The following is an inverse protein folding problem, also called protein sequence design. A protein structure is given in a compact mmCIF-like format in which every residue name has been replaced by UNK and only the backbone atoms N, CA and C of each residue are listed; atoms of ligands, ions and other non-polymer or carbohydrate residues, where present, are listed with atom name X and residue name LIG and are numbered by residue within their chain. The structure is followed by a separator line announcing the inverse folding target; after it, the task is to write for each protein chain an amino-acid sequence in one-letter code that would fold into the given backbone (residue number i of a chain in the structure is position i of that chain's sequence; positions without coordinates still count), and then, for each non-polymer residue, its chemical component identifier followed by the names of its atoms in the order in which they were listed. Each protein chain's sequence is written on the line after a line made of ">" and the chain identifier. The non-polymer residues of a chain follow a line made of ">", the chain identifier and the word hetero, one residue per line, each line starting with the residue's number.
data_IF_883730355937
#
_entry.id   IF_883730355937
#
_cell.length_a   1.000
_cell.length_b   1.000
_cell.length_c   1.000
_cell.angle_alpha   90.00
_cell.angle_beta   90.00
_cell.angle_gamma   90.00
#
_symmetry.space_group_name_H-M   'P 1'
#
loop_
_entity.id
_entity.type
_entity.pdbx_description
1 polymer ?
#
# COMPACT_ATOMS: atom_id res chain seq x y z
N UNK A 1 34.01 46.50 -16.66
CA UNK A 1 33.04 45.97 -15.71
C UNK A 1 31.73 45.81 -16.29
N UNK A 2 31.25 45.53 -17.41
CA UNK A 2 29.91 45.08 -18.33
C UNK A 2 29.78 43.21 -17.99
N UNK A 3 31.04 42.96 -18.51
CA UNK A 3 31.15 41.33 -18.46
C UNK A 3 31.29 40.37 -17.06
N UNK A 4 31.68 41.53 -15.84
CA UNK A 4 31.13 40.84 -14.59
C UNK A 4 29.46 40.76 -14.03
N UNK A 5 28.74 41.75 -14.63
CA UNK A 5 27.40 41.65 -14.39
C UNK A 5 26.94 40.82 -15.16
N UNK A 6 27.30 40.35 -16.65
CA UNK A 6 26.82 39.09 -17.46
C UNK A 6 27.00 38.26 -16.18
N UNK A 7 27.75 37.49 -16.29
CA UNK A 7 28.31 36.28 -15.33
C UNK A 7 27.25 36.22 -13.90
N UNK A 8 27.66 36.99 -13.44
CA UNK A 8 26.34 37.32 -11.93
C UNK A 8 24.98 37.05 -12.54
N UNK A 9 24.09 37.70 -13.28
CA UNK A 9 22.82 37.29 -14.09
C UNK A 9 22.52 35.88 -14.41
N UNK A 10 23.71 35.11 -15.25
CA UNK A 10 24.09 33.84 -15.37
C UNK A 10 23.59 32.75 -14.46
N UNK A 11 24.63 33.15 -13.12
CA UNK A 11 24.81 32.48 -11.84
C UNK A 11 23.65 32.58 -11.03
N UNK A 12 22.86 33.86 -11.06
CA UNK A 12 21.52 33.94 -10.30
C UNK A 12 20.33 32.93 -10.96
N UNK A 13 20.33 32.88 -12.72
CA UNK A 13 19.36 32.56 -13.02
C UNK A 13 19.48 30.90 -13.09
N UNK A 14 20.46 30.55 -13.12
CA UNK A 14 21.10 29.05 -12.91
C UNK A 14 20.78 28.36 -11.93
N UNK A 15 21.14 29.44 -10.56
CA UNK A 15 20.60 28.75 -8.94
C UNK A 15 18.86 28.88 -9.04
N UNK A 16 18.43 29.78 -9.32
CA UNK A 16 17.28 30.00 -9.32
C UNK A 16 16.38 28.85 -10.28
N UNK A 17 16.78 28.32 -11.16
CA UNK A 17 16.33 27.07 -12.13
C UNK A 17 17.00 25.80 -11.40
N UNK A 18 17.64 25.87 -10.79
CA UNK A 18 18.02 24.75 -9.79
C UNK A 18 17.07 24.51 -8.38
N UNK A 19 16.74 25.66 -8.39
CA UNK A 19 15.80 25.47 -6.99
C UNK A 19 14.29 24.88 -6.98
N UNK A 20 13.83 25.43 -8.62
CA UNK A 20 13.28 24.94 -9.12
C UNK A 20 12.80 23.54 -9.80
N UNK A 21 14.00 23.10 -10.00
CA UNK A 21 14.42 21.38 -10.49
C UNK A 21 13.74 21.00 -8.75
N UNK A 22 14.72 20.98 -8.16
CA UNK A 22 14.72 20.58 -6.40
C UNK A 22 13.28 20.53 -6.05
N UNK A 23 12.26 21.85 -6.27
CA UNK A 23 11.28 21.98 -5.65
C UNK A 23 10.31 20.76 -5.92
N UNK A 24 10.16 20.83 -7.51
CA UNK A 24 9.81 19.52 -8.20
C UNK A 24 9.60 18.17 -8.19
N UNK A 25 11.02 17.90 -7.91
CA UNK A 25 11.50 16.60 -7.25
C UNK A 25 10.98 16.56 -5.89
N UNK A 26 10.80 17.00 -4.85
CA UNK A 26 10.33 17.30 -3.86
C UNK A 26 8.92 16.71 -3.90
N UNK A 27 8.10 17.65 -4.69
CA UNK A 27 6.57 17.76 -4.97
C UNK A 27 6.34 16.29 -5.46
N UNK A 28 7.07 15.84 -6.68
CA UNK A 28 6.67 14.18 -7.14
C UNK A 28 7.55 13.49 -5.70
N UNK A 29 8.44 13.22 -5.16
CA UNK A 29 8.21 12.73 -4.27
C UNK A 29 6.96 11.90 -2.98
N UNK A 30 6.33 13.38 -2.43
CA UNK A 30 5.26 13.73 -1.52
C UNK A 30 4.28 13.15 -2.61
N UNK A 31 3.94 13.17 -3.76
CA UNK A 31 2.86 12.72 -4.71
C UNK A 31 3.09 11.00 -4.73
N UNK A 32 4.81 10.33 -4.99
CA UNK A 32 4.53 8.97 -5.14
C UNK A 32 4.92 7.99 -3.82
N UNK A 33 5.30 8.63 -3.20
CA UNK A 33 4.99 8.67 -1.36
C UNK A 33 3.26 8.70 -1.02
N UNK A 34 2.82 9.27 -1.33
CA UNK A 34 1.19 9.43 -0.86
C UNK A 34 0.40 8.52 -1.83
N UNK A 35 0.60 7.67 -3.12
CA UNK A 35 0.05 6.75 -3.73
C UNK A 35 0.34 5.65 -3.48
N UNK A 36 1.70 5.38 -2.93
CA UNK A 36 1.95 3.74 -2.63
C UNK A 36 2.02 3.76 -0.78
N UNK A 37 2.45 4.92 -0.38
CA UNK A 37 1.85 4.56 1.13
C UNK A 37 0.72 5.90 1.83
N UNK A 38 -0.17 5.59 1.62
CA UNK A 38 -1.45 6.73 1.97
C UNK A 38 -1.69 6.85 3.27
N UNK A 39 -1.43 5.70 4.24
CA UNK A 39 -1.06 6.23 5.69
C UNK A 39 -0.08 6.20 6.29
N UNK A 40 0.30 6.56 7.32
CA UNK A 40 -0.45 7.19 8.25
C UNK A 40 -0.85 8.82 7.03
N UNK A 41 -1.29 9.64 7.01
CA UNK A 41 -1.66 10.35 6.26
C UNK A 41 -1.16 11.70 6.94
N UNK A 42 0.06 11.96 5.27
CA UNK A 42 0.29 13.48 4.90
C UNK A 42 -0.50 14.82 4.87
N UNK A 43 -0.40 15.55 5.26
CA UNK A 43 -0.99 16.73 4.16
C UNK A 43 -1.13 17.23 2.97
N UNK A 44 -0.49 15.99 2.44
CA UNK A 44 -0.94 16.25 0.67
C UNK A 44 -2.03 14.82 0.40
N UNK A 45 -2.45 14.13 1.36
CA UNK A 45 -3.73 13.31 1.37
C UNK A 45 -4.77 13.12 2.44
N UNK A 46 -4.39 13.88 2.95
CA UNK A 46 -5.62 14.53 4.48
C UNK A 46 -6.16 13.83 3.74
N UNK A 47 -7.44 14.33 2.69
CA UNK A 47 -8.55 14.15 1.99
C UNK A 47 -8.16 13.61 0.78
N UNK A 48 -9.28 13.17 0.29
CA UNK A 48 -9.34 12.94 -1.49
C UNK A 48 -9.14 14.06 -2.31
N UNK A 49 -10.20 15.06 -2.32
CA UNK A 49 -10.00 16.29 -2.64
C UNK A 49 -8.71 16.98 -2.86
N UNK A 50 -8.35 17.20 -1.73
CA UNK A 50 -6.38 17.76 -1.36
C UNK A 50 -5.41 17.16 -2.45
N UNK A 51 -5.57 15.34 -2.36
CA UNK A 51 -4.80 14.52 -2.90
C UNK A 51 -5.37 14.73 -4.52
N UNK A 52 -6.48 15.07 -4.96
CA UNK A 52 -6.69 15.09 -6.54
C UNK A 52 -5.96 16.66 -6.79
N UNK A 53 -6.18 17.81 -6.19
CA UNK A 53 -5.87 18.98 -6.16
C UNK A 53 -4.13 19.01 -6.24
N UNK A 54 -3.59 18.29 -5.63
CA UNK A 54 -2.19 18.08 -5.48
C UNK A 54 -1.57 17.30 -6.59
N UNK A 55 -1.94 16.57 -7.14
CA UNK A 55 -2.06 15.76 -8.66
C UNK A 55 -2.32 16.67 -9.58
N UNK A 56 -3.21 17.27 -9.46
CA UNK A 56 -3.63 17.85 -10.82
C UNK A 56 -2.50 19.22 -10.67
N UNK A 57 -2.31 19.99 -9.48
CA UNK A 57 -1.14 21.08 -9.67
C UNK A 57 0.00 20.48 -9.81
N UNK A 58 0.67 19.76 -9.52
CA UNK A 58 2.05 18.88 -10.04
C UNK A 58 1.99 19.00 -11.60
N UNK A 59 1.47 18.02 -12.15
CA UNK A 59 1.23 18.08 -13.56
C UNK A 59 1.01 18.82 -14.07
N UNK A 60 0.30 20.26 -13.94
CA UNK A 60 0.25 21.64 -14.45
C UNK A 60 1.81 22.12 -14.32
N UNK A 61 2.29 22.17 -13.08
CA UNK A 61 3.37 23.04 -12.83
C UNK A 61 4.50 22.04 -13.74
N UNK A 62 4.31 20.92 -13.23
CA UNK A 62 5.45 19.60 -14.17
C UNK A 62 5.76 20.50 -15.63
N UNK A 63 4.30 20.30 -16.59
CA UNK A 63 4.33 20.64 -17.65
C UNK A 63 5.34 22.22 -18.12
N UNK A 64 4.57 22.68 -17.24
CA UNK A 64 5.46 24.24 -17.43
C UNK A 64 7.06 24.01 -17.31
N UNK A 65 7.33 23.41 -16.24
CA UNK A 65 8.92 23.40 -16.02
C UNK A 65 9.43 22.99 -17.08
N UNK A 66 8.87 20.93 -17.57
CA UNK A 66 9.64 20.74 -18.86
C UNK A 66 9.10 21.33 -19.97
N UNK A 67 8.86 22.49 -20.25
CA UNK A 67 8.65 23.53 -21.43
C UNK A 67 10.09 24.64 -20.82
N UNK A 68 10.40 25.06 -19.50
CA UNK A 68 11.54 25.62 -19.48
C UNK A 68 12.56 24.96 -19.38
N UNK A 69 12.68 23.31 -19.07
CA UNK A 69 14.00 22.23 -18.94
C UNK A 69 14.35 22.83 -20.72
N UNK A 70 13.32 22.55 -22.01
CA UNK A 70 13.50 22.25 -23.06
C UNK A 70 14.48 23.68 -23.78
N UNK A 71 13.69 24.42 -23.35
CA UNK A 71 14.39 25.94 -23.63
C UNK A 71 16.11 25.85 -22.92
N UNK A 72 16.19 25.58 -21.78
CA UNK A 72 17.46 25.48 -21.02
C UNK A 72 18.39 24.50 -21.51
N UNK A 73 17.81 23.27 -21.94
CA UNK A 73 18.39 22.16 -22.80
C UNK A 73 18.66 22.42 -23.92
N UNK A 74 18.13 23.48 -24.57
CA UNK A 74 18.52 23.74 -26.28
C UNK A 74 19.68 24.29 -26.18
N UNK A 75 19.18 25.33 -25.54
CA UNK A 75 20.49 26.78 -25.34
C UNK A 75 21.88 26.10 -24.94
N UNK A 76 21.52 25.02 -23.79
CA UNK A 76 23.17 24.78 -23.34
C UNK A 76 23.86 23.61 -24.56
N UNK A 77 23.09 23.00 -25.18
CA UNK A 77 23.15 21.90 -26.39
C UNK A 77 23.57 22.90 -27.30
N UNK A 78 22.98 23.96 -27.73
CA UNK A 78 23.56 24.34 -28.84
C UNK A 78 24.72 25.63 -28.49
N UNK A 79 25.08 26.10 -27.54
CA UNK A 79 26.16 26.27 -26.97
C UNK A 79 26.89 25.51 -26.56
N UNK A 80 27.38 24.62 -26.05
CA UNK A 80 28.08 23.37 -25.93
C UNK A 80 28.76 22.84 -26.65
N UNK A 81 27.36 22.14 -27.75
CA UNK A 81 27.86 21.19 -28.85
C UNK A 81 28.02 22.00 -29.85
N UNK A 82 26.97 23.43 -30.25
CA UNK A 82 26.99 23.00 -31.92
C UNK A 82 27.75 24.43 -32.15
N UNK A 83 27.81 25.35 -30.85
CA UNK A 83 28.91 26.64 -30.99
C UNK A 83 30.30 26.46 -31.54
N UNK A 84 31.21 25.73 -31.00
CA UNK A 84 32.64 25.26 -31.17
C UNK A 84 32.42 23.99 -33.06
N UNK A 85 31.20 23.74 -33.02
CA UNK A 85 30.77 23.00 -34.37
C UNK A 85 30.88 23.54 -35.67
N UNK A 86 30.05 24.75 -35.59
CA UNK A 86 29.31 25.96 -36.39
C UNK A 86 30.57 27.44 -36.45
N UNK A 87 30.68 27.82 -35.43
CA UNK A 87 31.73 29.34 -35.54
C UNK A 87 32.56 29.27 -34.88
N UNK A 88 33.21 28.21 -34.51
CA UNK A 88 34.52 28.61 -33.83
C UNK A 88 35.92 27.86 -34.92
N UNK A 89 36.53 29.16 -34.76
CA UNK A 89 37.16 28.77 -36.14
C UNK A 89 38.49 27.72 -35.78
N UNK A 90 38.85 26.60 -35.19
CA UNK A 90 39.81 26.10 -34.43
C UNK A 90 39.11 24.45 -34.47
N UNK A 91 38.05 24.08 -35.00
CA UNK A 91 37.52 22.82 -34.98
C UNK A 91 38.34 21.83 -35.55
N UNK A 92 38.99 22.42 -36.50
CA UNK A 92 39.78 21.69 -37.22
C UNK A 92 40.95 21.00 -36.89
N UNK A 93 41.63 21.81 -35.58
CA UNK A 93 42.91 21.88 -35.53
C UNK A 93 42.68 20.69 -33.49
N UNK A 94 41.26 20.59 -33.29
CA UNK A 94 40.82 19.86 -32.15
C UNK A 94 41.08 17.98 -32.42
N UNK A 95 42.05 17.69 -31.74
CA UNK A 95 42.44 16.25 -31.72
C UNK A 95 41.19 15.34 -31.75
N UNK A 96 41.36 14.14 -32.34
CA UNK A 96 40.42 13.17 -32.43
C UNK A 96 40.03 12.33 -31.16
N UNK A 97 40.89 12.02 -30.11
CA UNK A 97 40.55 12.01 -29.05
C UNK A 97 39.78 12.64 -28.34
N UNK A 98 39.78 13.98 -28.01
CA UNK A 98 39.20 15.04 -27.35
C UNK A 98 37.82 15.12 -28.13
N UNK A 99 37.40 15.20 -29.51
CA UNK A 99 36.29 15.40 -29.97
C UNK A 99 35.46 13.98 -29.57
N UNK A 100 36.23 12.30 -29.42
CA UNK A 100 35.21 11.33 -29.27
C UNK A 100 35.20 11.80 -27.58
N UNK A 101 36.41 11.96 -26.86
CA UNK A 101 35.88 12.30 -25.56
C UNK A 101 34.48 12.98 -25.29
N UNK A 102 34.20 14.25 -25.99
CA UNK A 102 32.88 15.32 -26.09
C UNK A 102 31.98 14.45 -26.47
N UNK A 103 32.07 13.97 -27.88
CA UNK A 103 31.00 13.13 -28.25
C UNK A 103 30.39 12.03 -27.51
N UNK A 104 31.16 11.01 -26.59
CA UNK A 104 30.93 10.07 -25.59
C UNK A 104 30.21 10.74 -24.26
N UNK A 105 31.09 11.99 -23.92
CA UNK A 105 30.66 12.77 -22.43
C UNK A 105 28.74 13.37 -22.94
N UNK A 106 28.55 13.77 -24.58
CA UNK A 106 27.61 14.47 -24.46
C UNK A 106 26.22 13.14 -24.80
N UNK A 107 26.64 12.26 -25.67
CA UNK A 107 25.51 10.73 -25.62
C UNK A 107 25.33 10.02 -24.38
N UNK A 108 26.36 10.21 -23.72
CA UNK A 108 25.89 8.92 -22.65
C UNK A 108 25.90 9.39 -21.01
N UNK A 109 26.20 10.70 -21.08
CA UNK A 109 25.77 11.29 -19.59
C UNK A 109 24.59 12.48 -20.19
N UNK A 110 25.25 13.54 -21.09
CA UNK A 110 24.23 14.79 -21.17
C UNK A 110 22.95 14.53 -21.73
N UNK A 111 22.94 13.92 -22.55
CA UNK A 111 21.54 13.37 -23.75
C UNK A 111 20.82 12.90 -22.26
N UNK A 112 20.86 11.80 -21.46
CA UNK A 112 20.12 11.38 -20.78
C UNK A 112 19.69 11.71 -19.67
N UNK A 113 20.71 12.58 -18.89
CA UNK A 113 20.12 13.83 -17.71
C UNK A 113 19.70 14.84 -18.25
N UNK A 114 19.59 15.22 -19.71
CA UNK A 114 18.70 16.37 -20.49
C UNK A 114 16.87 15.83 -20.65
N UNK A 115 16.98 14.17 -20.93
CA UNK A 115 15.82 13.44 -21.26
C UNK A 115 14.87 13.29 -19.94
N UNK A 116 15.84 12.92 -18.76
CA UNK A 116 15.35 12.87 -17.54
C UNK A 116 14.42 14.43 -16.94
N UNK A 117 15.36 15.74 -16.73
CA UNK A 117 14.93 16.87 -16.75
C UNK A 117 13.62 17.59 -17.92
N UNK A 118 13.74 16.40 -18.83
CA UNK A 118 12.27 17.30 -19.59
C UNK A 118 11.10 16.02 -19.17
N UNK A 119 11.36 14.83 -19.46
CA UNK A 119 10.23 14.14 -19.09
C UNK A 119 9.74 14.03 -17.69
N UNK A 120 10.34 14.18 -16.27
CA UNK A 120 10.47 13.93 -15.04
C UNK A 120 9.22 14.67 -14.69
N UNK A 121 9.43 15.95 -14.92
CA UNK A 121 8.66 16.94 -14.24
C UNK A 121 7.06 17.01 -14.96
N UNK A 122 6.89 16.46 -16.17
CA UNK A 122 5.65 16.53 -16.84
C UNK A 122 4.93 14.51 -16.47
N UNK A 123 5.77 13.87 -17.07
CA UNK A 123 5.54 12.19 -16.28
C UNK A 123 5.69 11.79 -15.50
N UNK A 124 6.51 12.14 -14.47
CA UNK A 124 7.68 11.51 -13.47
C UNK A 124 6.44 11.04 -12.77
N UNK A 125 4.92 11.34 -12.49
CA UNK A 125 4.32 10.69 -11.36
C UNK A 125 3.65 9.03 -12.53
N UNK A 126 3.66 9.40 -13.63
CA UNK A 126 3.39 8.20 -14.18
C UNK A 126 4.40 7.15 -14.33
N UNK A 127 5.45 7.87 -14.39
CA UNK A 127 6.64 6.63 -14.70
C UNK A 127 6.97 6.00 -13.03
N UNK A 128 7.19 6.94 -12.33
CA UNK A 128 7.60 6.64 -10.70
C UNK A 128 6.62 5.68 -9.88
N UNK A 129 5.28 6.00 -10.07
CA UNK A 129 4.14 5.39 -9.24
C UNK A 129 4.06 3.78 -9.80
N UNK A 130 3.92 3.38 -10.71
CA UNK A 130 4.22 1.91 -10.80
C UNK A 130 5.19 0.88 -10.62
N UNK A 131 6.43 2.34 -10.69
CA UNK A 131 7.70 1.29 -10.69
C UNK A 131 7.77 1.13 -8.91
N UNK A 132 6.81 2.34 -8.08
CA UNK A 132 7.01 2.47 -7.05
C UNK A 132 6.41 1.74 -6.17
N UNK A 133 4.91 1.50 -6.60
CA UNK A 133 3.85 0.06 -6.25
C UNK A 133 4.17 -1.36 -6.63
N UNK A 134 4.97 -1.33 -7.76
CA UNK A 134 5.92 -2.63 -7.80
C UNK A 134 6.52 -2.88 -6.24
N UNK A 135 7.36 -2.17 -6.55
CA UNK A 135 8.11 -2.13 -5.35
C UNK A 135 7.23 -2.62 -3.74
N UNK A 136 6.86 -1.29 -3.42
CA UNK A 136 6.05 -1.35 -2.39
C UNK A 136 5.06 -3.14 -2.65
N UNK A 137 4.47 -2.94 -3.30
CA UNK A 137 3.54 -4.69 -3.66
C UNK A 137 4.71 -5.79 -2.85
N UNK A 138 5.97 -5.78 -3.23
CA UNK A 138 7.50 -7.01 -2.75
C UNK A 138 7.44 -6.38 -1.28
N UNK A 139 7.88 -5.20 -1.26
CA UNK A 139 8.69 -5.11 0.61
C UNK A 139 8.25 -4.60 1.37
N UNK A 140 6.94 -3.86 1.27
CA UNK A 140 6.04 -3.06 2.21
C UNK A 140 5.98 -3.99 3.38
N UNK A 141 5.85 -5.32 3.28
CA UNK A 141 5.35 -6.11 4.85
C UNK A 141 6.74 -7.03 5.09
N UNK A 142 8.04 -6.88 4.47
CA UNK A 142 8.81 -7.52 5.13
C UNK A 142 9.31 -7.29 6.51
N UNK A 143 9.04 -6.41 7.03
CA UNK A 143 9.16 -5.77 8.40
C UNK A 143 7.88 -6.92 9.52
N UNK A 144 7.02 -7.29 8.82
CA UNK A 144 6.19 -8.02 9.66
C UNK A 144 6.11 -10.11 9.19
N UNK A 145 5.71 -10.14 10.18
CA UNK A 145 6.19 -11.96 10.29
C UNK A 145 4.96 -12.55 9.42
N UNK A 146 4.24 -11.95 9.10
CA UNK A 146 3.07 -12.16 7.83
C UNK A 146 2.25 -11.43 7.00
N UNK A 147 2.02 -11.49 6.20
CA UNK A 147 0.87 -10.61 5.14
C UNK A 147 -0.13 -11.66 4.82
N UNK A 148 -1.46 -10.62 4.20
CA UNK A 148 -2.58 -11.40 3.75
C UNK A 148 -2.47 -10.91 2.38
N UNK A 149 -3.07 -11.56 0.82
CA UNK A 149 -3.67 -10.60 -0.37
C UNK A 149 -5.01 -11.49 0.46
N UNK A 150 -5.93 -9.90 -0.16
CA UNK A 150 -7.44 -9.88 -0.01
C UNK A 150 -7.53 -9.73 -1.91
N UNK A 151 -8.12 -10.69 -2.18
CA UNK A 151 -8.60 -11.03 -3.75
C UNK A 151 -9.59 -11.30 -3.99
N UNK A 152 -10.03 -9.44 -4.29
CA UNK A 152 -11.43 -9.48 -4.58
C UNK A 152 -12.15 -9.92 -6.03
N UNK A 153 -14.13 -10.21 -6.06
CA UNK A 153 -13.92 -11.03 -7.50
C UNK A 153 -13.89 -9.13 -8.24
N UNK A 154 -13.61 -9.83 -9.55
CA UNK A 154 -14.33 -8.25 -10.56
C UNK A 154 -15.92 -8.18 -10.70
N UNK A 155 -16.01 -7.69 -11.29
CA UNK A 155 -17.36 -7.23 -12.23
C UNK A 155 -17.30 -8.60 -13.27
N UNK A 156 -16.15 -8.67 -14.19
CA UNK A 156 -16.30 -9.53 -15.31
C UNK A 156 -16.21 -11.25 -14.52
N UNK A 157 -16.08 -11.71 -13.04
CA UNK A 157 -15.70 -12.74 -12.72
C UNK A 157 -16.96 -13.44 -12.56
N UNK A 158 -17.65 -14.50 -13.20
CA UNK A 158 -18.49 -15.41 -12.27
C UNK A 158 -18.82 -15.34 -11.13
N UNK A 159 -20.00 -15.82 -10.58
CA UNK A 159 -20.46 -15.35 -9.53
C UNK A 159 -20.38 -16.61 -8.52
N UNK A 160 -19.66 -17.77 -8.99
CA UNK A 160 -19.14 -18.84 -8.21
C UNK A 160 -17.42 -18.45 -8.13
N UNK A 161 -16.71 -17.39 -8.46
CA UNK A 161 -15.27 -17.60 -7.97
C UNK A 161 -15.77 -16.40 -6.48
N UNK A 162 -15.21 -17.21 -5.56
CA UNK A 162 -15.19 -16.74 -4.15
C UNK A 162 -14.19 -15.01 -4.05
N UNK A 163 -14.92 -14.36 -2.92
CA UNK A 163 -13.76 -12.95 -2.55
C UNK A 163 -12.69 -14.19 -1.24
N UNK A 164 -11.02 -13.97 -1.41
CA UNK A 164 -10.64 -14.48 -0.45
C UNK A 164 -9.56 -13.73 -0.05
N UNK A 165 -9.45 -14.38 1.26
CA UNK A 165 -7.65 -13.61 1.93
C UNK A 165 -6.98 -14.93 1.84
N UNK A 166 -6.07 -14.89 1.07
CA UNK A 166 -4.67 -15.40 1.21
C UNK A 166 -3.49 -14.91 1.82
N UNK A 167 -3.46 -16.16 2.80
CA UNK A 167 -2.29 -15.91 4.15
C UNK A 167 -0.64 -16.28 3.87
N UNK A 168 0.03 -15.63 4.47
CA UNK A 168 2.00 -15.78 3.66
C UNK A 168 2.62 -15.53 4.67
N UNK A 169 3.54 -16.30 5.14
CA UNK A 169 4.41 -16.19 6.03
C UNK A 169 5.65 -15.33 5.57
N UNK A 170 6.10 -14.35 6.13
CA UNK A 170 6.79 -13.22 5.07
C UNK A 170 7.96 -14.02 4.56
N UNK A 171 9.12 -14.66 5.32
CA UNK A 171 10.30 -14.71 5.81
C UNK A 171 10.47 -16.22 4.42
N UNK A 172 9.83 -16.82 4.14
CA UNK A 172 9.86 -17.89 2.98
C UNK A 172 8.24 -17.76 1.98
N UNK A 173 8.28 -16.40 1.81
CA UNK A 173 6.86 -16.18 1.06
C UNK A 173 5.56 -17.65 1.07
N UNK A 174 5.66 -18.31 1.80
CA UNK A 174 4.62 -19.30 1.57
C UNK A 174 3.46 -19.15 1.87
N UNK A 175 2.84 -19.53 1.03
CA UNK A 175 1.06 -19.41 1.41
C UNK A 175 0.44 -20.88 2.16
N UNK A 176 -0.07 -20.33 3.47
CA UNK A 176 -0.30 -21.38 4.72
C UNK A 176 -1.91 -21.68 4.72
N UNK A 177 -2.63 -20.64 4.19
CA UNK A 177 -4.48 -20.90 4.55
C UNK A 177 -4.88 -20.01 3.67
N UNK A 178 -6.18 -19.95 3.35
CA UNK A 178 -7.01 -19.21 2.42
C UNK A 178 -8.08 -18.86 3.27
N UNK A 179 -8.82 -17.80 3.61
CA UNK A 179 -10.22 -17.22 3.69
C UNK A 179 -11.27 -17.11 2.86
N UNK A 180 -12.26 -16.90 3.00
CA UNK A 180 -13.47 -16.81 1.90
C UNK A 180 -14.64 -16.04 2.33
N UNK A 181 -15.04 -15.03 2.31
CA UNK A 181 -16.09 -14.12 2.39
C UNK A 181 -16.92 -14.58 1.89
N UNK A 182 -18.09 -14.90 1.87
CA UNK A 182 -19.33 -15.81 2.04
C UNK A 182 -20.80 -14.65 2.93
N UNK A 183 -21.41 -14.38 1.44
CA UNK A 183 -22.59 -13.73 2.03
C UNK A 183 -23.72 -14.89 3.00
N UNK A 184 -24.32 -14.50 3.86
CA UNK A 184 -25.15 -15.59 4.32
C UNK A 184 -26.57 -15.80 3.78
N UNK A 185 -27.44 -16.56 4.06
CA UNK A 185 -28.65 -16.64 3.77
C UNK A 185 -29.50 -15.31 3.63
N UNK A 186 -28.85 -14.44 4.54
CA UNK A 186 -29.02 -13.07 4.71
C UNK A 186 -28.24 -11.99 4.66
N UNK A 187 -28.51 -11.13 3.83
CA UNK A 187 -27.95 -9.96 3.54
C UNK A 187 -27.03 -9.42 4.14
N UNK A 188 -27.71 -8.62 5.30
CA UNK A 188 -26.98 -8.34 6.98
C UNK A 188 -26.02 -9.55 7.71
N UNK A 189 -26.02 -10.84 7.46
CA UNK A 189 -25.08 -11.57 7.68
C UNK A 189 -24.16 -12.21 6.68
N UNK A 190 -22.67 -11.73 7.42
CA UNK A 190 -21.87 -12.07 6.71
C UNK A 190 -20.76 -13.16 7.41
N UNK A 191 -20.39 -13.83 6.42
CA UNK A 191 -19.23 -14.94 7.25
C UNK A 191 -17.92 -14.91 6.32
N UNK A 192 -16.86 -14.84 7.34
CA UNK A 192 -15.36 -14.73 7.01
C UNK A 192 -15.09 -16.16 7.66
N UNK A 193 -14.85 -16.99 6.97
CA UNK A 193 -14.13 -18.25 7.09
C UNK A 193 -12.98 -19.07 6.55
N UNK A 194 -12.26 -19.80 7.37
CA UNK A 194 -11.27 -20.57 6.35
C UNK A 194 -12.01 -21.42 5.50
N UNK A 195 -11.29 -21.61 4.02
CA UNK A 195 -11.36 -21.96 3.11
C UNK A 195 -11.26 -23.42 3.01
N UNK A 196 -9.50 -22.95 3.31
CA UNK A 196 -8.66 -24.73 2.93
C UNK A 196 -7.29 -24.29 3.29
N UNK A 197 -6.60 -25.08 4.09
CA UNK A 197 -5.46 -25.36 3.88
C UNK A 197 -4.53 -25.08 3.53
N UNK A 198 -3.93 -24.38 2.77
CA UNK A 198 -2.46 -24.53 1.61
C UNK A 198 -1.21 -25.67 1.59
N UNK A 199 -1.15 -24.84 3.61
CA UNK A 199 0.30 -26.54 3.71
C UNK A 199 -0.30 -27.10 5.10
N UNK A 200 0.62 -28.24 5.16
CA UNK A 200 0.27 -29.00 6.28
C UNK A 200 -0.17 -28.50 8.04
N UNK A 201 -0.92 -28.80 8.48
CA UNK A 201 -1.12 -27.78 9.73
C UNK A 201 0.12 -27.94 10.52
N UNK A 202 0.69 -29.39 10.46
CA UNK A 202 1.72 -29.92 11.50
C UNK A 202 2.83 -28.80 10.85
N UNK A 203 2.82 -28.21 9.72
CA UNK A 203 4.46 -27.44 9.31
C UNK A 203 3.82 -26.09 9.45
N UNK A 204 3.03 -25.84 9.76
CA UNK A 204 2.50 -24.11 9.62
C UNK A 204 2.92 -23.95 11.02
N UNK A 205 3.86 -23.04 11.70
CA UNK A 205 4.42 -22.61 12.84
C UNK A 205 2.76 -22.39 13.71
N UNK A 206 3.16 -22.80 15.26
CA UNK A 206 2.06 -22.28 16.77
C UNK A 206 1.26 -21.32 16.34
N UNK A 207 1.96 -20.16 16.38
CA UNK A 207 1.63 -18.64 16.48
C UNK A 207 1.10 -17.86 15.00
N UNK A 208 1.00 -18.70 14.46
CA UNK A 208 0.76 -18.56 12.73
C UNK A 208 -0.52 -19.32 12.43
N UNK A 209 -1.06 -20.93 13.45
CA UNK A 209 -2.28 -21.38 12.56
C UNK A 209 -3.21 -20.67 13.23
N UNK A 210 -4.41 -20.76 12.24
CA UNK A 210 -5.87 -20.06 12.46
C UNK A 210 -6.76 -21.46 13.45
N UNK A 211 -6.54 -21.02 14.56
CA UNK A 211 -7.82 -21.99 15.59
C UNK A 211 -9.21 -21.37 15.32
N UNK A 212 -9.20 -20.19 15.10
CA UNK A 212 -10.74 -19.64 14.81
C UNK A 212 -11.13 -19.40 13.37
N UNK A 213 -11.62 -20.20 13.13
CA UNK A 213 -11.99 -20.94 11.80
C UNK A 213 -13.26 -20.35 11.07
N UNK A 214 -14.06 -19.37 11.62
CA UNK A 214 -14.82 -18.69 11.19
C UNK A 214 -15.15 -17.50 12.18
N UNK A 215 -15.62 -16.08 11.56
CA UNK A 215 -16.20 -14.94 12.04
C UNK A 215 -17.66 -14.18 11.09
N UNK A 216 -18.61 -14.48 12.06
CA UNK A 216 -19.64 -13.38 11.51
C UNK A 216 -19.87 -12.18 11.85
N UNK A 217 -20.36 -11.67 10.90
CA UNK A 217 -20.69 -10.50 11.13
C UNK A 217 -21.87 -10.10 10.93
N UNK A 218 -22.55 -8.84 11.86
CA UNK A 218 -23.74 -8.90 11.89
C UNK A 218 -23.94 -7.01 11.10
N UNK A 219 -24.46 -6.92 10.48
CA UNK A 219 -24.37 -5.36 10.10
C UNK A 219 -25.63 -4.76 10.44
N UNK A 220 -26.67 -5.16 11.42
CA UNK A 220 -27.58 -4.60 11.88
C UNK A 220 -27.01 -3.70 13.24
N UNK A 221 -26.64 -4.79 14.05
CA UNK A 221 -26.39 -4.97 15.33
C UNK A 221 -24.42 -4.41 15.71
N UNK A 222 -24.18 -4.38 14.66
CA UNK A 222 -22.52 -3.99 14.38
C UNK A 222 -22.04 -4.86 15.20
N UNK A 223 -22.07 -6.19 15.62
CA UNK A 223 -21.20 -7.34 15.95
C UNK A 223 -20.55 -8.34 15.55
N UNK A 224 -19.89 -9.15 16.07
CA UNK A 224 -19.07 -10.25 15.37
C UNK A 224 -19.27 -11.32 16.78
N UNK A 225 -19.53 -12.30 16.07
CA UNK A 225 -19.08 -13.60 16.89
C UNK A 225 -18.51 -14.32 16.08
N UNK A 226 -17.66 -15.22 16.68
CA UNK A 226 -16.52 -16.42 16.06
C UNK A 226 -16.47 -17.50 16.49
N UNK A 227 -16.13 -18.82 15.86
CA UNK A 227 -16.00 -20.14 16.31
C UNK A 227 -14.37 -20.70 15.94
N UNK A 228 -14.26 -21.37 17.30
CA UNK A 228 -13.07 -21.73 17.19
C UNK A 228 -13.20 -23.12 16.78
N UNK A 229 -12.21 -24.13 15.61
CA UNK A 229 -11.71 -24.90 15.95
C UNK A 229 -10.36 -25.76 16.54
N UNK A 230 -10.10 -26.68 17.44
CA UNK A 230 -9.46 -27.11 18.08
C UNK A 230 -9.47 -28.70 18.04
N UNK A 231 -7.79 -29.47 18.63
CA UNK A 231 -7.64 -30.70 18.63
C UNK A 231 -8.01 -31.25 19.77
N UNK A 232 -9.02 -32.16 20.03
CA UNK A 232 -9.42 -32.37 21.33
C UNK A 232 -8.90 -32.74 22.44
N UNK A 233 -7.60 -33.25 21.59
CA UNK A 233 -6.03 -33.46 22.59
C UNK A 233 -4.92 -33.14 21.57
N UNK A 234 -4.05 -32.88 22.56
CA UNK A 234 -3.16 -32.12 21.79
C UNK A 234 -2.30 -33.36 20.59
N UNK A 235 -2.46 -33.48 19.20
CA UNK A 235 -1.59 -34.09 18.35
C UNK A 235 -3.08 -34.97 17.71
N UNK A 236 -4.07 -34.78 18.49
CA UNK A 236 -4.99 -35.44 17.89
C UNK A 236 -5.70 -34.67 16.32
N UNK A 237 -6.43 -36.04 15.60
CA UNK A 237 -7.05 -35.73 14.17
C UNK A 237 -8.34 -35.16 14.61
N UNK A 238 -9.17 -35.64 15.89
CA UNK A 238 -10.41 -35.35 16.19
C UNK A 238 -10.46 -33.66 16.93
N UNK A 239 -11.48 -32.87 16.31
CA UNK A 239 -11.53 -31.70 16.43
C UNK A 239 -13.01 -31.28 17.06
N UNK A 240 -12.86 -29.99 17.66
CA UNK A 240 -14.04 -29.75 18.71
C UNK A 240 -14.28 -28.13 17.98
N UNK A 241 -15.03 -27.71 17.65
CA UNK A 241 -15.86 -26.42 17.60
C UNK A 241 -16.49 -25.91 18.85
N UNK A 242 -15.98 -24.37 19.26
CA UNK A 242 -16.98 -23.63 20.13
C UNK A 242 -16.57 -22.34 19.86
N UNK A 243 -17.80 -21.59 20.15
CA UNK A 243 -17.76 -19.76 20.31
C UNK A 243 -16.14 -19.53 20.99
N UNK A 244 -15.59 -19.11 20.48
CA UNK A 244 -14.34 -18.41 21.36
C UNK A 244 -13.94 -16.96 21.03
N UNK A 245 -14.98 -16.47 20.29
CA UNK A 245 -14.25 -14.54 20.21
C UNK A 245 -16.47 -13.69 20.15
N UNK A 246 -16.15 -13.00 20.49
CA UNK A 246 -17.49 -11.88 20.37
C UNK A 246 -16.67 -10.84 20.39
N UNK A 247 -17.61 -9.69 20.02
CA UNK A 247 -17.16 -8.31 19.86
C UNK A 247 -18.27 -7.25 19.33
N UNK A 248 -17.63 -5.80 18.96
CA UNK A 248 -18.56 -4.90 17.95
C UNK A 248 -17.64 -4.30 17.15
N UNK A 249 -17.69 -3.64 16.59
CA UNK A 249 -17.13 -2.84 15.23
C UNK A 249 -18.13 -1.22 15.20
N UNK A 250 -17.39 -0.34 14.91
CA UNK A 250 -17.86 0.64 14.30
C UNK A 250 -17.51 0.55 12.89
N UNK A 251 -17.78 0.85 11.89
CA UNK A 251 -17.79 0.98 10.95
C UNK A 251 -17.75 2.41 9.94
N UNK A 252 -17.64 3.16 10.40
CA UNK A 252 -17.60 4.83 10.56
C UNK A 252 -16.26 5.36 10.28
N UNK A 253 -16.28 7.02 9.95
CA UNK A 253 -14.96 7.56 9.66
C UNK A 253 -13.51 6.91 10.01
N UNK A 254 -13.87 6.27 11.71
CA UNK A 254 -12.79 6.20 12.23
C UNK A 254 -13.52 4.58 12.87
N UNK A 255 -12.92 3.45 12.07
CA UNK A 255 -13.05 2.40 12.15
C UNK A 255 -12.84 1.79 13.58
N UNK A 256 -13.03 1.37 14.22
CA UNK A 256 -12.64 0.45 15.38
C UNK A 256 -13.03 -0.73 16.07
N UNK A 257 -12.90 -1.31 16.70
CA UNK A 257 -13.41 -2.76 17.24
C UNK A 257 -13.19 -2.88 18.87
N UNK A 258 -13.99 -3.43 19.39
CA UNK A 258 -13.90 -4.11 20.66
C UNK A 258 -14.21 -5.60 20.83
N UNK A 259 -13.17 -6.42 20.67
CA UNK A 259 -13.01 -7.55 20.39
C UNK A 259 -12.61 -8.36 21.84
N UNK A 260 -13.51 -9.52 22.43
CA UNK A 260 -13.06 -10.18 23.58
C UNK A 260 -12.67 -11.55 22.68
N UNK A 261 -11.82 -12.15 23.42
CA UNK A 261 -11.45 -13.52 22.73
C UNK A 261 -10.79 -14.50 23.72
N UNK A 262 -11.02 -15.81 23.67
CA UNK A 262 -10.05 -16.86 24.56
C UNK A 262 -9.93 -18.06 23.00
N UNK A 263 -9.86 -16.91 21.81
CA UNK A 263 -8.64 -18.08 20.99
C UNK A 263 -8.07 -19.12 21.26
N UNK A 264 -7.95 -20.26 21.66
CA UNK A 264 -6.40 -21.00 21.76
C UNK A 264 -5.28 -21.13 20.93
N UNK A 265 -4.53 -21.67 21.05
CA UNK A 265 -3.27 -22.14 20.50
C UNK A 265 -3.43 -23.82 19.76
N UNK A 266 -2.97 -24.12 18.58
CA UNK A 266 -3.16 -25.26 18.32
C UNK A 266 -3.04 -26.97 19.19
N UNK A 267 -1.99 -26.36 19.97
CA UNK A 267 -1.42 -27.26 21.03
C UNK A 267 -2.18 -27.33 22.04
N UNK A 268 -2.94 -26.34 22.32
CA UNK A 268 -3.42 -26.06 23.87
C UNK A 268 -4.81 -27.11 24.11
N UNK A 269 -4.24 -27.88 25.02
CA UNK A 269 -5.06 -28.92 25.88
C UNK A 269 -6.33 -28.00 26.07
N UNK A 270 -7.50 -28.85 25.54
CA UNK A 270 -8.71 -28.58 26.39
C UNK A 270 -9.28 -28.43 27.96
N UNK A 271 -8.30 -29.43 28.30
CA UNK A 271 -8.56 -29.17 29.83
C UNK A 271 -7.92 -28.07 30.95
N UNK A 272 -7.18 -27.07 29.84
CA UNK A 272 -6.63 -25.31 30.43
C UNK A 272 -7.29 -24.28 29.64
N UNK A 273 -7.83 -23.32 30.48
CA UNK A 273 -8.65 -22.63 30.48
C UNK A 273 -7.49 -21.47 30.20
N UNK A 274 -7.87 -21.06 28.51
CA UNK A 274 -7.49 -19.96 27.85
C UNK A 274 -7.87 -18.66 28.61
N UNK A 275 -7.11 -17.83 28.78
CA UNK A 275 -7.68 -16.41 29.27
C UNK A 275 -8.12 -15.31 28.15
N UNK A 276 -9.15 -15.43 28.64
CA UNK A 276 -10.57 -14.10 28.38
C UNK A 276 -9.62 -13.01 27.74
N UNK A 277 -9.30 -12.39 26.55
CA UNK A 277 -8.29 -10.88 26.48
C UNK A 277 -9.32 -10.40 25.42
N UNK A 278 -9.79 -8.82 26.35
CA UNK A 278 -10.50 -8.18 25.51
C UNK A 278 -9.40 -6.97 24.82
N UNK A 279 -9.14 -6.73 23.54
CA UNK A 279 -8.73 -5.91 22.79
C UNK A 279 -9.77 -4.54 22.51
N UNK A 280 -9.27 -3.60 22.02
CA UNK A 280 -9.64 -2.09 21.39
C UNK A 280 -8.92 -1.64 20.78
N UNK A 281 -9.30 -1.81 19.47
CA UNK A 281 -8.46 -1.51 17.88
C UNK A 281 -9.56 -0.14 17.37
N UNK A 282 -8.22 0.88 16.84
CA UNK A 282 -9.06 1.80 16.17
C UNK A 282 -7.66 2.50 15.35
N UNK A 283 -8.66 2.53 14.04
CA UNK A 283 -7.40 3.39 13.01
C UNK A 283 -6.49 4.85 13.62
N UNK A 284 -5.71 4.56 12.73
CA UNK A 284 -4.52 5.94 13.25
C UNK A 284 -5.17 7.11 12.13
N UNK A 285 -5.77 6.88 11.38
CA UNK A 285 -6.68 8.15 9.82
C UNK A 285 -8.19 8.09 10.24
N UNK A 286 -8.33 8.76 9.91
CA UNK A 286 -9.81 8.83 9.66
C UNK A 286 -10.46 9.07 7.91
N UNK A 287 -10.86 8.05 8.38
CA UNK A 287 -11.65 7.64 6.36
C UNK A 287 -11.14 5.93 6.05
N UNK A 288 -10.99 5.02 6.38
CA UNK A 288 -10.43 3.77 6.15
C UNK A 288 -10.84 3.57 4.94
N UNK A 289 -12.22 4.01 4.36
CA UNK A 289 -12.01 3.95 3.12
C UNK A 289 -12.75 5.10 2.40
N UNK A 290 -11.97 5.78 1.46
CA UNK A 290 -11.85 6.99 0.35
C UNK A 290 -13.06 6.67 -0.40
N UNK A 291 -14.25 7.02 0.26
CA UNK A 291 -15.10 7.13 -0.91
C UNK A 291 -15.32 5.88 -1.91
N UNK A 292 -16.43 5.78 -2.39
CA UNK A 292 -16.78 4.23 -3.30
C UNK A 292 -15.68 3.79 -4.46
N UNK A 293 -14.48 4.40 -4.47
CA UNK A 293 -13.95 4.20 -5.69
C UNK A 293 -11.98 4.07 -5.07
N UNK A 294 -11.95 3.65 -4.05
CA UNK A 294 -10.61 3.97 -3.74
C UNK A 294 -10.67 2.60 -2.75
N UNK A 295 -9.38 1.66 -3.08
CA UNK A 295 -9.36 0.85 -1.87
C UNK A 295 -8.90 1.21 -0.40
N UNK A 296 -9.45 0.24 0.33
CA UNK A 296 -9.64 0.34 1.79
C UNK A 296 -7.83 0.81 2.18
N UNK A 297 -7.86 1.70 3.45
CA UNK A 297 -6.72 1.87 3.19
C UNK A 297 -6.39 1.99 5.00
N UNK A 298 -6.09 1.85 6.18
CA UNK A 298 -5.94 1.87 7.35
C UNK A 298 -4.40 1.49 7.86
N UNK A 299 -4.51 1.99 9.08
CA UNK A 299 -3.43 1.36 10.10
C UNK A 299 -4.12 1.25 11.41
N UNK A 300 -4.42 -0.12 11.08
CA UNK A 300 -4.84 -0.63 12.76
C UNK A 300 -3.87 -0.62 13.95
N UNK A 301 -4.26 0.10 15.13
CA UNK A 301 -3.27 -0.21 16.82
C UNK A 301 -4.54 -0.64 17.22
N UNK A 302 -3.75 -0.62 18.76
CA UNK A 302 -4.64 -1.28 19.92
C UNK A 302 -4.62 0.40 20.61
N UNK A 303 -5.56 0.32 21.14
CA UNK A 303 -6.52 1.62 22.04
C UNK A 303 -5.65 0.91 23.59
N UNK A 304 -5.56 2.12 24.53
CA UNK A 304 -5.26 1.99 26.12
C UNK A 304 -6.77 2.12 26.66
N UNK A 305 -7.15 1.19 27.09
CA UNK A 305 -8.69 1.64 27.55
C UNK A 305 -9.14 2.34 28.47
N UNK A 306 -7.77 2.95 29.21
CA UNK A 306 -7.36 3.92 30.46
C UNK A 306 -7.56 5.12 29.84
N UNK A 307 -6.91 5.57 28.68
CA UNK A 307 -6.88 7.10 28.28
C UNK A 307 -7.30 7.08 27.03
N UNK A 308 -7.62 6.47 26.75
CA UNK A 308 -8.69 6.21 24.91
C UNK A 308 -7.99 7.11 24.33
N UNK A 309 -6.41 6.62 24.14
CA UNK A 309 -5.04 6.86 23.42
C UNK A 309 -4.50 5.74 22.73
N UNK A 310 -4.30 5.60 21.10
CA UNK A 310 -3.73 4.25 20.61
C UNK A 310 -2.38 4.69 20.81
N UNK A 311 -2.14 3.29 20.95
CA UNK A 311 -0.68 3.17 21.42
C UNK A 311 0.20 3.21 20.35
N UNK A 312 1.75 2.73 20.33
CA UNK A 312 2.49 2.68 19.40
C UNK A 312 2.23 0.99 18.83
N UNK A 313 1.74 0.16 19.05
CA UNK A 313 1.71 -1.14 18.35
C UNK A 313 0.53 -1.10 17.40
N UNK A 314 1.12 -1.79 16.70
CA UNK A 314 0.42 -1.97 15.11
C UNK A 314 -0.39 -2.77 15.04
N UNK A 315 -1.73 -4.00 14.47
CA UNK A 315 -2.20 -4.95 14.55
C UNK A 315 -1.94 -5.36 12.72
N UNK A 316 -2.52 -4.49 12.49
CA UNK A 316 -2.21 -4.79 10.62
C UNK A 316 -2.45 -3.39 9.97
N UNK A 317 -1.91 -3.57 9.21
CA UNK A 317 -1.87 -2.30 7.95
C UNK A 317 -1.80 -2.61 6.46
N UNK A 318 -2.65 -1.92 6.13
CA UNK A 318 -2.68 -1.96 4.62
C UNK A 318 -1.59 -1.65 3.79
N UNK A 319 -1.23 -1.95 2.84
CA UNK A 319 -0.09 -1.72 2.03
C UNK A 319 -0.70 -1.44 0.61
N UNK A 320 -0.37 -1.96 -0.40
CA UNK A 320 -1.22 -1.56 -2.01
C UNK A 320 -1.65 -2.17 -2.03
N UNK A 321 -2.68 -2.16 -3.48
CA UNK A 321 -2.87 -2.76 -4.58
C UNK A 321 -1.61 -3.19 -5.28
N UNK A 322 -2.30 -4.25 -5.92
CA UNK A 322 -1.24 -4.95 -7.07
C UNK A 322 -1.35 -3.91 -8.36
N UNK A 323 -0.28 -4.07 -8.89
CA UNK A 323 -0.34 -3.05 -9.91
C UNK A 323 -0.66 -3.41 -10.95
N UNK A 324 -1.43 -3.09 -11.79
CA UNK A 324 -2.62 -3.32 -13.20
C UNK A 324 -3.39 -4.09 -12.48
N UNK A 325 -3.75 -4.89 -11.23
CA UNK A 325 -4.60 -5.46 -10.77
C UNK A 325 -5.59 -4.71 -9.69
N UNK A 326 -6.99 -3.94 -9.82
CA UNK A 326 -7.19 -3.14 -8.60
C UNK A 326 -7.98 -4.18 -7.53
N UNK A 327 -8.44 -5.35 -7.50
CA UNK A 327 -8.67 -6.61 -7.08
C UNK A 327 -7.87 -7.02 -6.00
N UNK A 328 -6.55 -6.97 -6.29
CA UNK A 328 -5.95 -7.62 -5.53
C UNK A 328 -5.18 -6.42 -3.94
N UNK A 329 -5.46 -6.46 -2.97
CA UNK A 329 -4.52 -5.54 -1.88
C UNK A 329 -3.93 -6.65 -0.81
N UNK A 330 -2.89 -6.44 -0.62
CA UNK A 330 -1.51 -6.52 0.24
C UNK A 330 -2.14 -6.22 1.76
N UNK A 331 -2.22 -6.58 2.46
CA UNK A 331 -1.91 -6.40 3.98
C UNK A 331 -0.90 -6.60 4.85
N UNK A 332 -0.40 -6.22 5.80
CA UNK A 332 0.90 -6.83 6.70
C UNK A 332 0.72 -6.88 7.94
N UNK A 333 0.63 -8.11 8.44
CA UNK A 333 -0.13 -8.40 10.09
C UNK A 333 0.88 -8.17 10.63
N UNK A 334 1.08 -7.83 12.24
CA UNK A 334 1.79 -7.88 13.27
C UNK A 334 1.09 -8.65 14.27
N UNK A 335 -0.21 -8.75 14.75
CA UNK A 335 -1.29 -8.70 15.99
C UNK A 335 -0.75 -7.99 16.94
N UNK A 336 -0.75 -8.59 18.72
CA UNK A 336 -1.01 -8.04 19.51
C UNK A 336 0.78 -8.74 20.10
N UNK A 337 1.49 -7.91 21.58
CA UNK A 337 2.03 -9.25 22.06
C UNK A 337 1.94 -10.53 22.41
N UNK A 338 0.38 -10.69 22.15
CA UNK A 338 0.51 -12.16 22.75
C UNK A 338 0.86 -13.08 21.74
N UNK A 339 0.89 -14.37 22.25
CA UNK A 339 1.36 -15.24 21.47
C UNK A 339 0.00 -15.57 20.34
N UNK A 340 0.32 -16.33 19.79
CA UNK A 340 -0.70 -16.82 18.31
C UNK A 340 -1.78 -15.36 17.92
N UNK A 341 -1.79 -14.39 18.33
CA UNK A 341 -2.11 -12.78 17.50
C UNK A 341 -2.04 -12.78 16.64
N UNK A 342 -1.06 -12.79 15.63
CA UNK A 342 -0.67 -12.69 14.10
C UNK A 342 -2.03 -12.95 13.31
N UNK A 343 -3.05 -14.51 13.88
CA UNK A 343 -3.92 -15.20 13.76
C UNK A 343 -5.20 -14.73 14.72
N UNK A 344 -5.31 -14.22 15.29
CA UNK A 344 -5.86 -13.71 16.35
C UNK A 344 -7.10 -13.14 16.35
N UNK A 345 -8.06 -13.07 16.84
CA UNK A 345 -9.72 -12.33 16.81
C UNK A 345 -8.90 -10.73 16.34
N UNK A 346 -8.15 -10.26 17.15
CA UNK A 346 -7.60 -8.83 16.77
C UNK A 346 -6.71 -9.00 14.99
N UNK A 347 -7.18 -10.11 14.39
CA UNK A 347 -6.46 -9.39 13.28
C UNK A 347 -7.62 -10.16 11.90
N UNK A 348 -7.60 -10.83 12.21
CA UNK A 348 -8.83 -12.04 11.15
C UNK A 348 -10.10 -11.03 11.64
N UNK A 349 -10.78 -10.57 12.50
CA UNK A 349 -12.04 -9.71 12.49
C UNK A 349 -11.57 -8.92 11.58
N UNK A 350 -10.82 -7.57 12.16
CA UNK A 350 -10.67 -6.31 10.97
C UNK A 350 -10.39 -6.96 9.51
N UNK A 351 -9.90 -7.79 9.40
CA UNK A 351 -9.57 -8.14 7.84
C UNK A 351 -10.64 -9.05 7.25
N UNK A 352 -11.27 -9.26 7.74
CA UNK A 352 -12.76 -9.60 6.73
C UNK A 352 -13.40 -8.53 6.52
N UNK A 353 -13.54 -7.11 7.07
CA UNK A 353 -14.28 -6.45 6.90
C UNK A 353 -13.54 -5.65 5.88
N UNK A 354 -12.62 -5.28 5.94
CA UNK A 354 -11.62 -5.15 4.78
C UNK A 354 -11.97 -5.68 3.70
N UNK A 355 -11.52 -6.71 3.75
CA UNK A 355 -11.81 -7.76 2.56
C UNK A 355 -13.78 -7.57 1.72
N UNK A 356 -14.35 -7.24 2.51
CA UNK A 356 -15.84 -7.13 2.50
C UNK A 356 -15.82 -5.68 1.91
N UNK A 357 -15.09 -4.68 2.29
CA UNK A 357 -14.83 -3.83 1.48
C UNK A 357 -14.20 -3.28 0.29
N UNK A 358 -13.31 -4.42 0.06
CA UNK A 358 -12.18 -4.55 -0.95
C UNK A 358 -13.11 -5.17 -2.12
N UNK A 359 -14.05 -5.70 -1.81
CA UNK A 359 -15.04 -6.65 -2.92
C UNK A 359 -15.67 -5.52 -3.45
N UNK A 360 -16.15 -4.30 -2.71
CA UNK A 360 -17.19 -3.11 -3.50
C UNK A 360 -16.06 -2.32 -4.26
N UNK A 361 -14.83 -2.46 -3.91
CA UNK A 361 -13.41 -1.85 -4.42
C UNK A 361 -13.60 -2.21 -5.49
N UNK A 362 -13.24 -3.42 -5.76
CA UNK A 362 -13.10 -4.19 -6.78
C UNK A 362 -13.89 -4.25 -7.99
N UNK A 363 -15.33 -4.27 -7.38
CA UNK A 363 -16.48 -4.07 -8.19
C UNK A 363 -16.52 -2.59 -9.44
N UNK A 364 -16.28 -1.97 -8.63
CA UNK A 364 -16.15 -0.59 -8.93
C UNK A 364 -15.24 -0.36 -9.64
N UNK A 365 -13.67 -0.60 -9.88
CA UNK A 365 -13.08 -0.62 -10.23
C UNK A 365 -12.57 -1.30 -11.45
N UNK A 366 -13.47 -2.35 -11.68
CA UNK A 366 -13.53 -2.71 -12.85
C UNK A 366 -14.80 -3.31 -13.49
N UNK A 367 -15.46 -2.06 -13.88
CA UNK A 367 -16.57 -1.98 -14.50
C UNK A 367 -16.27 -1.22 -15.50
N UNK A 368 -17.33 -1.28 -16.95
CA UNK A 368 -16.61 -0.88 -17.93
C UNK A 368 -16.95 0.60 -17.95
N UNK A 369 -16.26 1.20 -18.63
CA UNK A 369 -16.78 3.19 -18.99
C UNK A 369 -17.59 3.56 -19.67
N UNK A 370 -18.15 2.48 -20.49
CA UNK A 370 -19.79 2.39 -21.06
C UNK A 370 -20.65 2.39 -20.39
N UNK A 371 -20.90 2.47 -18.87
CA UNK A 371 -21.76 2.36 -18.26
C UNK A 371 -22.15 3.43 -17.72
N UNK A 372 -21.53 4.74 -17.56
CA UNK A 372 -22.20 6.29 -17.24
C UNK A 372 -23.36 6.89 -18.26
#
# INVERSE_FOLDING_TARGET
>A
MPILKEHRCRLILLTVWFVFILGQAVWLYFYVKASVDPNPRTAVNRTKAAFTGFEIMMFIWGFFLSCINLTMVWTIIFWVAMDPLFNGPDWRNVSPRRKAFKWSFAIFIAFPICACLLVLPGFGGWILVPLAQSWAWDHRCDSYPMYAVLDARSFKDPSYIPNVAKFYQTDTNQLLFTYDVNEGTDSDLWMFAVRQFNTPSGLIPVDQYPTLQSIQYDFINTALTGNCTVPISPGSSNTTTMACMTGTYNPDKWLSFNVTSIVPLNNTDLSTPVPSSTTLLRTVDKEWVFGDNNAPALILRTVNPVTDQLTDQTVLRTAVTKRGDCTALKVCLSGTARLGSIVGAEVLAPLGLILIRQVDHARICTLPSSTY
#
